data_IF_007299114864
#
_entry.id   IF_007299114864
#
_cell.length_a   1.000
_cell.length_b   1.000
_cell.length_c   1.000
_cell.angle_alpha   90.00
_cell.angle_beta   90.00
_cell.angle_gamma   90.00
#
_symmetry.space_group_name_H-M   'P 1'
#
loop_
_entity.id
_entity.type
_entity.pdbx_description
1 polymer ?
#
# COMPACT_ATOMS: atom_id res chain seq x y z
N UNK A 1 -15.35 -6.21 18.36
CA UNK A 1 -14.47 -6.20 17.17
C UNK A 1 -15.61 -5.92 16.22
N UNK A 2 -15.61 -4.55 15.76
CA UNK A 2 -16.47 -4.25 14.28
C UNK A 2 -16.05 -5.05 12.99
N UNK A 3 -16.80 -5.23 12.50
CA UNK A 3 -16.60 -6.09 11.26
C UNK A 3 -16.02 -5.08 10.19
N UNK A 4 -14.55 -5.01 10.08
CA UNK A 4 -14.38 -4.61 8.41
C UNK A 4 -15.38 -4.26 7.70
N UNK A 5 -16.37 -3.33 6.50
CA UNK A 5 -16.40 -3.64 5.80
C UNK A 5 -15.66 -3.82 4.19
N UNK A 6 -15.89 -4.76 3.61
CA UNK A 6 -15.27 -5.18 2.72
C UNK A 6 -15.42 -3.69 1.58
N UNK A 7 -13.93 -3.32 1.40
CA UNK A 7 -13.44 -1.92 0.59
C UNK A 7 -13.68 -2.82 -0.77
N UNK A 8 -13.32 -3.89 -0.95
CA UNK A 8 -12.78 -4.58 -2.41
C UNK A 8 -13.67 -4.12 -3.81
N UNK A 9 -15.06 -3.70 -3.54
CA UNK A 9 -15.74 -3.28 -4.89
C UNK A 9 -15.99 -1.71 -5.10
N UNK A 10 -15.57 -0.78 -3.67
CA UNK A 10 -14.94 0.28 -4.61
C UNK A 10 -13.53 0.27 -4.81
N UNK A 11 -12.94 0.05 -4.09
CA UNK A 11 -11.48 0.10 -5.07
C UNK A 11 -11.44 -0.62 -6.55
N UNK A 12 -12.00 -1.75 -6.78
CA UNK A 12 -12.31 -1.90 -8.57
C UNK A 12 -13.32 -1.23 -9.29
N UNK A 13 -13.76 -0.34 -8.83
CA UNK A 13 -14.69 0.83 -9.26
C UNK A 13 -14.07 1.79 -9.82
N UNK A 14 -12.92 2.83 -8.42
CA UNK A 14 -12.44 3.48 -8.79
C UNK A 14 -10.97 2.95 -9.91
N UNK A 15 -10.54 2.10 -9.85
CA UNK A 15 -9.40 1.02 -10.80
C UNK A 15 -10.31 1.62 -12.16
N UNK A 16 -11.19 1.00 -12.59
CA UNK A 16 -12.20 0.84 -13.80
C UNK A 16 -12.57 2.37 -14.12
N UNK A 17 -12.58 3.21 -13.25
CA UNK A 17 -12.72 4.53 -13.59
C UNK A 17 -11.06 5.16 -14.13
N UNK A 18 -10.84 4.82 -13.62
CA UNK A 18 -9.31 5.46 -13.91
C UNK A 18 -9.23 5.26 -15.08
N UNK A 19 -8.54 3.31 -15.58
CA UNK A 19 -8.97 2.72 -16.80
C UNK A 19 -9.48 3.44 -17.83
N UNK A 20 -10.61 3.75 -17.36
CA UNK A 20 -11.62 4.85 -18.70
C UNK A 20 -11.09 5.89 -19.02
N UNK A 21 -10.69 6.58 -17.94
CA UNK A 21 -10.35 8.25 -17.35
C UNK A 21 -8.78 8.19 -18.93
N UNK A 22 -8.04 7.07 -18.64
CA UNK A 22 -6.96 7.07 -19.49
C UNK A 22 -7.12 6.46 -21.37
N UNK A 23 -8.19 5.75 -21.01
CA UNK A 23 -8.44 5.55 -22.88
C UNK A 23 -9.17 6.46 -23.16
N UNK A 24 -10.05 7.46 -22.71
CA UNK A 24 -10.27 8.70 -23.44
C UNK A 24 -9.25 9.96 -23.47
N UNK A 25 -8.17 9.56 -22.03
CA UNK A 25 -7.12 10.80 -22.55
C UNK A 25 -6.70 10.78 -23.83
N UNK A 26 -6.09 9.50 -24.31
CA UNK A 26 -5.38 8.76 -25.14
C UNK A 26 -6.29 8.71 -26.45
N UNK A 27 -7.89 8.54 -26.20
CA UNK A 27 -8.32 8.75 -28.23
C UNK A 27 -8.81 10.28 -27.99
N UNK A 28 -8.80 11.14 -27.03
CA UNK A 28 -8.51 12.63 -27.64
C UNK A 28 -7.39 13.23 -27.84
N UNK A 29 -6.15 12.93 -27.50
CA UNK A 29 -4.96 13.23 -28.20
C UNK A 29 -4.82 12.32 -29.51
N UNK A 30 -4.78 11.47 -29.61
CA UNK A 30 -5.43 10.39 -31.27
C UNK A 30 -5.75 11.40 -31.59
N UNK A 31 -7.28 11.69 -31.36
CA UNK A 31 -7.95 12.69 -32.30
C UNK A 31 -7.61 14.03 -32.81
N UNK A 32 -6.53 14.77 -31.69
CA UNK A 32 -6.29 16.02 -31.92
C UNK A 32 -4.89 15.89 -33.15
N UNK A 33 -4.66 14.48 -32.97
CA UNK A 33 -3.51 14.33 -34.44
C UNK A 33 -3.94 14.27 -35.70
N UNK A 34 -5.03 13.49 -35.71
CA UNK A 34 -5.83 13.42 -37.04
C UNK A 34 -6.62 14.25 -37.39
N UNK A 35 -5.68 14.66 -38.85
CA UNK A 35 -6.25 15.91 -39.19
C UNK A 35 -7.91 15.72 -39.72
N UNK A 36 -8.48 14.46 -39.70
CA UNK A 36 -10.22 14.46 -40.23
C UNK A 36 -10.69 14.29 -38.79
N UNK A 37 -10.20 14.30 -37.68
CA UNK A 37 -10.77 13.93 -36.69
C UNK A 37 -11.75 15.68 -36.61
N UNK A 38 -12.77 15.87 -36.03
CA UNK A 38 -13.05 17.22 -35.87
C UNK A 38 -12.97 17.70 -34.37
N UNK A 39 -12.95 18.79 -34.23
CA UNK A 39 -12.75 19.45 -32.52
C UNK A 39 -13.83 18.87 -32.11
N UNK A 40 -14.74 18.27 -32.34
CA UNK A 40 -15.93 17.75 -31.80
C UNK A 40 -15.40 16.68 -30.92
N UNK A 41 -15.07 15.36 -31.57
CA UNK A 41 -14.56 14.16 -31.10
C UNK A 41 -13.81 14.23 -29.90
N UNK A 42 -12.54 15.47 -30.44
CA UNK A 42 -11.63 15.57 -28.81
C UNK A 42 -12.56 16.09 -27.89
N UNK A 43 -13.30 17.14 -27.53
CA UNK A 43 -14.58 17.82 -27.14
C UNK A 43 -15.23 16.38 -26.30
N UNK A 44 -15.78 15.60 -26.90
CA UNK A 44 -16.33 14.48 -26.42
C UNK A 44 -15.50 13.67 -25.66
N UNK A 45 -14.59 13.28 -25.89
CA UNK A 45 -13.44 12.58 -25.00
C UNK A 45 -13.15 13.08 -23.98
N UNK A 46 -12.20 14.45 -24.23
CA UNK A 46 -12.28 15.19 -22.93
C UNK A 46 -13.34 15.24 -21.80
N UNK A 47 -14.94 15.40 -22.42
CA UNK A 47 -15.75 15.35 -21.51
C UNK A 47 -16.23 14.07 -20.59
N UNK A 48 -15.61 13.02 -21.52
CA UNK A 48 -15.67 11.76 -21.25
C UNK A 48 -15.18 11.18 -20.15
N UNK A 49 -13.62 12.44 -20.48
CA UNK A 49 -12.39 11.83 -19.37
C UNK A 49 -12.59 12.52 -17.87
N UNK A 50 -13.09 13.76 -18.20
CA UNK A 50 -13.91 14.37 -16.73
C UNK A 50 -14.43 13.43 -16.16
N UNK A 51 -15.64 12.75 -16.58
CA UNK A 51 -16.89 12.03 -16.30
C UNK A 51 -16.27 10.96 -15.55
N UNK A 52 -15.30 10.10 -16.10
CA UNK A 52 -14.48 9.33 -15.58
C UNK A 52 -13.33 9.62 -14.45
N UNK A 53 -13.43 10.85 -14.01
CA UNK A 53 -12.54 11.28 -12.96
C UNK A 53 -13.72 11.40 -11.76
N UNK A 54 -14.68 12.15 -12.28
CA UNK A 54 -16.11 11.90 -11.60
C UNK A 54 -16.29 10.92 -10.48
N UNK A 55 -16.49 10.11 -11.49
CA UNK A 55 -16.97 8.41 -11.20
C UNK A 55 -15.29 7.91 -9.83
N UNK A 56 -14.70 7.94 -10.33
CA UNK A 56 -13.09 7.77 -9.57
C UNK A 56 -13.41 8.58 -8.19
N UNK A 57 -13.42 9.79 -8.30
CA UNK A 57 -13.97 10.46 -6.80
C UNK A 57 -14.78 9.44 -6.14
N UNK A 58 -15.87 9.83 -6.74
CA UNK A 58 -17.29 8.78 -6.39
C UNK A 58 -16.87 7.72 -5.67
N UNK A 59 -16.04 6.42 -6.40
CA UNK A 59 -15.90 5.63 -5.98
C UNK A 59 -14.74 5.60 -4.53
N UNK A 60 -13.31 6.61 -4.68
CA UNK A 60 -12.63 6.39 -3.55
C UNK A 60 -13.37 6.83 -2.24
N UNK A 61 -14.69 7.62 -2.14
CA UNK A 61 -15.21 8.11 -1.34
C UNK A 61 -15.78 7.14 -0.23
N UNK A 62 -16.00 5.84 -0.74
CA UNK A 62 -16.49 4.68 -0.57
C UNK A 62 -15.08 3.55 0.08
N UNK A 63 -13.85 3.61 -0.03
CA UNK A 63 -12.56 3.09 0.50
C UNK A 63 -12.82 3.72 2.32
N UNK A 64 -12.37 2.85 3.11
CA UNK A 64 -12.29 2.80 4.36
C UNK A 64 -11.11 3.80 4.67
N UNK A 65 -11.47 5.02 5.00
CA UNK A 65 -10.13 6.36 5.42
C UNK A 65 -9.21 5.38 6.17
N UNK A 66 -9.22 4.20 6.75
CA UNK A 66 -8.20 4.15 7.26
C UNK A 66 -7.22 3.23 6.31
N UNK A 67 -7.51 3.16 5.61
CA UNK A 67 -6.76 2.11 4.18
C UNK A 67 -6.14 3.23 3.85
N UNK A 68 -5.21 3.81 4.23
CA UNK A 68 -3.44 4.87 3.87
C UNK A 68 -2.74 3.83 3.02
N UNK A 69 -2.68 4.69 1.88
CA UNK A 69 -1.20 4.11 1.27
C UNK A 69 -0.15 4.62 1.68
N UNK A 70 0.99 3.82 2.24
CA UNK A 70 2.03 4.25 2.99
C UNK A 70 2.97 5.11 2.30
N UNK A 71 4.28 5.99 2.54
CA UNK A 71 4.58 7.11 2.22
C UNK A 71 5.61 6.59 1.17
N UNK A 72 6.38 5.28 1.94
CA UNK A 72 7.41 4.79 0.86
C UNK A 72 7.32 4.06 -0.09
N UNK A 73 6.16 3.53 -0.03
CA UNK A 73 5.09 2.79 -1.44
C UNK A 73 4.79 4.00 -1.96
N UNK A 74 4.77 4.99 -1.84
CA UNK A 74 4.06 6.36 -2.83
C UNK A 74 5.72 6.84 -3.70
N UNK A 75 6.79 6.92 -2.90
CA UNK A 75 7.83 7.02 -3.55
C UNK A 75 8.42 5.82 -4.49
N UNK A 76 8.15 4.64 -4.21
CA UNK A 76 8.57 3.62 -4.93
C UNK A 76 8.09 3.62 -6.24
N UNK A 77 6.30 4.23 -6.33
CA UNK A 77 5.76 4.12 -7.64
C UNK A 77 6.45 5.30 -8.41
N UNK A 78 6.75 6.62 -7.49
CA UNK A 78 7.20 7.59 -8.39
C UNK A 78 8.75 7.01 -8.87
N UNK A 79 9.19 6.20 -8.54
CA UNK A 79 10.69 5.79 -8.87
C UNK A 79 10.39 5.05 -9.97
N UNK A 80 9.21 4.49 -10.66
CA UNK A 80 8.99 3.36 -10.80
C UNK A 80 9.33 1.63 -10.68
N UNK A 81 9.60 1.52 -9.41
CA UNK A 81 9.49 -0.13 -8.42
C UNK A 81 8.41 -0.19 -8.60
N UNK A 82 8.10 -1.74 -9.14
CA UNK A 82 7.09 -2.54 -8.98
C UNK A 82 6.62 -2.80 -7.49
N UNK A 83 5.09 -2.45 -7.48
CA UNK A 83 4.41 -2.32 -6.20
C UNK A 83 5.02 -3.91 -5.59
N UNK A 84 4.99 -4.86 -6.09
CA UNK A 84 5.29 -6.22 -5.82
C UNK A 84 6.91 -6.31 -5.10
N UNK A 85 7.62 -5.75 -6.03
CA UNK A 85 9.15 -5.89 -5.52
C UNK A 85 9.55 -5.05 -4.13
N UNK A 86 8.50 -3.47 -4.13
CA UNK A 86 8.17 -2.99 -2.72
C UNK A 86 7.78 -3.68 -1.57
N UNK A 87 6.75 -4.79 -1.82
CA UNK A 87 5.93 -5.36 -0.92
C UNK A 87 7.16 -6.82 -0.73
N UNK A 88 7.64 -7.35 -1.29
CA UNK A 88 8.43 -8.15 -1.22
C UNK A 88 9.45 -7.61 -0.07
N UNK A 89 10.59 -6.55 0.00
CA UNK A 89 11.33 -5.95 0.06
C UNK A 89 10.81 -5.91 1.67
N UNK A 90 9.72 -5.35 2.01
CA UNK A 90 8.80 -5.13 3.15
C UNK A 90 8.72 -6.16 3.98
N UNK A 91 8.66 -7.63 3.40
CA UNK A 91 8.15 -8.43 3.96
C UNK A 91 9.50 -9.42 4.59
N UNK A 92 10.56 -8.95 3.66
CA UNK A 92 12.20 -9.35 4.25
C UNK A 92 12.28 -8.29 5.28
N UNK A 93 12.19 -7.03 5.32
CA UNK A 93 12.79 -6.28 6.44
C UNK A 93 12.40 -7.09 7.53
N UNK A 94 10.69 -6.61 7.86
CA UNK A 94 9.90 -8.03 8.48
C UNK A 94 10.50 -8.80 9.26
N UNK A 95 10.80 -9.79 8.75
CA UNK A 95 11.32 -11.34 8.88
C UNK A 95 12.86 -11.11 9.18
N UNK A 96 13.72 -10.23 8.89
CA UNK A 96 14.88 -9.46 9.57
C UNK A 96 14.46 -9.25 10.56
N UNK A 97 13.85 -8.01 10.90
CA UNK A 97 13.37 -7.74 12.47
C UNK A 97 12.99 -8.48 13.77
N UNK A 98 12.00 -9.80 12.87
CA UNK A 98 11.54 -10.42 14.22
C UNK A 98 12.59 -11.45 13.97
N UNK A 99 13.32 -11.83 13.38
CA UNK A 99 14.46 -12.75 14.10
C UNK A 99 15.14 -12.31 14.67
N UNK A 100 15.98 -10.83 14.39
CA UNK A 100 16.53 -10.12 15.39
C UNK A 100 15.79 -10.09 17.21
N UNK A 101 14.49 -9.63 16.75
CA UNK A 101 14.24 -9.44 17.94
C UNK A 101 13.56 -10.89 18.78
N UNK A 102 13.83 -12.03 18.05
CA UNK A 102 14.02 -13.13 18.72
C UNK A 102 15.09 -13.38 19.25
N UNK A 103 16.08 -13.35 18.26
CA UNK A 103 17.34 -13.54 19.06
C UNK A 103 17.74 -12.76 19.96
N UNK A 104 17.51 -11.51 20.62
CA UNK A 104 17.31 -10.85 21.44
C UNK A 104 16.56 -11.60 22.94
N UNK A 105 15.06 -11.82 22.60
CA UNK A 105 14.50 -12.27 23.36
C UNK A 105 14.99 -13.62 24.00
N UNK A 106 16.01 -14.35 23.36
CA UNK A 106 16.75 -15.45 24.00
C UNK A 106 17.51 -15.10 24.82
N UNK A 107 18.65 -13.90 24.06
CA UNK A 107 19.93 -13.74 24.90
C UNK A 107 19.16 -13.04 26.10
N UNK A 108 18.32 -12.46 26.29
CA UNK A 108 17.23 -12.03 27.22
C UNK A 108 17.47 -13.57 28.57
N UNK A 109 16.86 -13.94 27.85
CA UNK A 109 16.26 -15.46 28.58
C UNK A 109 17.57 -16.26 28.91
N UNK A 110 18.17 -15.91 28.34
CA UNK A 110 19.64 -16.89 29.11
C UNK A 110 20.51 -16.01 30.17
N UNK A 111 19.93 -15.17 29.96
CA UNK A 111 21.16 -13.58 30.92
C UNK A 111 20.02 -14.02 32.20
N UNK A 112 18.82 -13.79 31.91
CA UNK A 112 17.73 -13.88 33.28
C UNK A 112 17.82 -15.21 34.10
N UNK A 113 18.05 -16.60 33.26
CA UNK A 113 17.90 -17.77 33.80
C UNK A 113 19.57 -17.81 34.98
N UNK A 114 21.01 -17.28 34.00
CA UNK A 114 22.16 -17.02 34.71
C UNK A 114 21.84 -15.85 35.80
N UNK A 115 21.23 -15.15 36.25
CA UNK A 115 21.15 -14.09 37.01
C UNK A 115 20.48 -14.89 38.24
N UNK A 116 19.30 -15.75 37.86
CA UNK A 116 18.59 -16.40 38.78
C UNK A 116 19.22 -17.81 39.58
N UNK A 117 20.17 -17.96 38.86
CA UNK A 117 21.05 -19.23 39.09
C UNK A 117 21.84 -18.27 40.19
N UNK A 118 22.72 -17.31 39.70
CA UNK A 118 23.82 -16.55 40.81
C UNK A 118 23.15 -15.97 41.85
N UNK A 119 22.11 -15.83 42.01
CA UNK A 119 20.70 -15.60 42.96
C UNK A 119 20.58 -16.44 44.10
N UNK A 120 20.25 -17.17 43.23
CA UNK A 120 19.87 -19.19 44.35
C UNK A 120 21.40 -19.45 44.94
N UNK A 121 22.62 -19.02 44.17
CA UNK A 121 23.74 -19.56 44.64
C UNK A 121 23.95 -18.47 45.91
N UNK A 122 24.02 -17.47 46.28
CA UNK A 122 24.31 -16.38 46.92
C UNK A 122 23.22 -16.43 48.29
N UNK A 123 22.08 -16.77 47.62
CA UNK A 123 21.16 -16.83 48.96
C UNK A 123 21.30 -18.52 49.79
N UNK A 124 21.54 -19.18 49.43
CA UNK A 124 22.03 -20.61 49.86
C UNK A 124 23.86 -20.47 50.67
N UNK A 125 24.75 -19.69 50.25
CA UNK A 125 25.61 -19.05 50.18
C UNK A 125 25.75 -18.25 51.78
N UNK A 126 24.62 -17.78 51.87
CA UNK A 126 24.22 -16.76 53.29
C UNK A 126 23.60 -17.81 54.58
N UNK A 127 24.17 -17.81 55.49
CA UNK A 127 23.88 -18.89 56.65
C UNK A 127 22.78 -18.15 57.22
#
# INVERSE_FOLDING_TARGET
MAAEADTTPALRAAEKAVEEAIQHLHAAGISSLDVKAGSRDVANHIAKFSDSLLAMEAAATKIDPNQTIPADLLKAVDANEAPEEYTIRKLEELSLSLASLDASRHSYKEVKESIEAELADLLKATP
#
